data_IF_355130180292
#
_entry.id   IF_355130180292
#
_cell.length_a   1.000
_cell.length_b   1.000
_cell.length_c   1.000
_cell.angle_alpha   90.00
_cell.angle_beta   90.00
_cell.angle_gamma   90.00
#
_symmetry.space_group_name_H-M   'P 1'
#
loop_
_entity.id
_entity.type
_entity.pdbx_description
1 polymer ?
#
# COMPACT_ATOMS: atom_id res chain seq x y z
N UNK A 1 10.41 -0.25 17.43
CA UNK A 1 10.01 0.78 16.56
C UNK A 1 10.38 1.79 16.99
N UNK A 2 11.27 2.73 15.91
CA UNK A 2 12.04 4.20 16.29
C UNK A 2 10.47 5.18 16.39
N UNK A 3 11.29 6.49 16.71
CA UNK A 3 9.99 7.69 17.05
C UNK A 3 9.97 8.08 15.73
N UNK A 4 10.43 8.31 14.67
CA UNK A 4 9.90 8.41 13.12
C UNK A 4 8.59 7.83 12.71
N UNK A 5 8.72 6.16 13.28
CA UNK A 5 8.05 4.93 12.41
C UNK A 5 6.80 5.22 12.93
N UNK A 6 7.08 5.79 14.87
CA UNK A 6 5.75 5.55 15.13
C UNK A 6 5.02 6.60 14.95
N UNK A 7 5.67 8.16 14.42
CA UNK A 7 5.01 9.16 13.89
C UNK A 7 4.31 9.17 12.86
N UNK A 8 4.82 8.38 12.40
CA UNK A 8 3.91 8.50 10.62
C UNK A 8 3.05 7.45 10.59
N UNK A 9 3.04 6.29 11.78
CA UNK A 9 2.05 5.59 11.92
C UNK A 9 0.95 5.80 12.48
N UNK A 10 1.12 6.59 13.52
CA UNK A 10 0.00 7.69 14.29
C UNK A 10 -0.70 8.73 13.03
N UNK A 11 -0.01 9.07 12.12
CA UNK A 11 -0.26 10.22 11.34
C UNK A 11 -1.32 9.90 10.31
N UNK A 12 -0.99 8.54 9.91
CA UNK A 12 -1.76 7.10 8.93
C UNK A 12 -3.05 6.87 9.45
N UNK A 13 -3.10 6.39 11.27
CA UNK A 13 -4.01 6.15 11.87
C UNK A 13 -5.16 7.66 12.21
N UNK A 14 -4.44 8.44 12.42
CA UNK A 14 -5.38 9.90 12.24
C UNK A 14 -6.19 10.04 11.06
N UNK A 15 -5.55 9.93 10.10
CA UNK A 15 -5.89 9.99 8.49
C UNK A 15 -7.26 9.41 8.39
N UNK A 16 -6.75 7.90 8.44
CA UNK A 16 -7.61 6.84 8.28
C UNK A 16 -8.83 7.32 9.00
N UNK A 17 -8.97 7.11 10.60
CA UNK A 17 -9.90 7.77 11.18
C UNK A 17 -10.87 8.99 11.14
N UNK A 18 -10.46 10.26 10.03
CA UNK A 18 -11.06 11.02 9.99
C UNK A 18 -11.77 10.62 8.84
N UNK A 19 -11.28 10.15 7.84
CA UNK A 19 -11.88 9.58 6.41
C UNK A 19 -13.04 8.44 6.16
N UNK A 20 -12.12 7.29 6.78
CA UNK A 20 -13.06 6.27 6.62
C UNK A 20 -13.77 5.72 7.95
N UNK A 21 -14.54 4.69 7.76
CA UNK A 21 -15.76 4.37 8.37
C UNK A 21 -14.95 2.65 9.31
N UNK A 22 -15.73 2.56 10.50
CA UNK A 22 -15.31 1.02 10.88
C UNK A 22 -13.59 1.12 10.95
N UNK A 23 -12.89 1.85 11.45
CA UNK A 23 -11.68 1.52 11.15
C UNK A 23 -10.85 0.99 12.21
N UNK A 24 -10.40 -0.26 12.00
CA UNK A 24 -9.41 -0.98 13.10
C UNK A 24 -7.80 -1.41 12.65
N UNK A 25 -6.95 -1.31 13.29
CA UNK A 25 -5.49 -1.24 13.18
C UNK A 25 -4.91 -2.07 14.52
N UNK A 26 -4.03 -2.75 13.73
CA UNK A 26 -2.77 -3.52 14.50
C UNK A 26 -1.65 -2.77 13.95
N UNK A 27 -0.53 -3.08 15.37
CA UNK A 27 0.73 -2.45 15.21
C UNK A 27 1.60 -4.09 15.59
N UNK A 28 2.02 -4.58 14.53
CA UNK A 28 3.39 -5.29 14.87
C UNK A 28 4.85 -4.82 14.89
N UNK A 29 5.52 -4.71 15.81
CA UNK A 29 6.71 -4.39 16.11
C UNK A 29 7.93 -5.09 16.44
N UNK A 30 9.12 -5.58 16.15
CA UNK A 30 9.84 -6.20 16.26
C UNK A 30 11.30 -5.07 15.96
N UNK A 31 12.44 -5.88 16.67
CA UNK A 31 13.73 -5.11 16.61
C UNK A 31 14.21 -4.33 14.65
N UNK A 32 13.46 -5.16 14.24
CA UNK A 32 14.04 -5.29 12.47
C UNK A 32 12.70 -5.33 11.77
N UNK A 33 11.90 -4.90 12.41
CA UNK A 33 10.50 -4.85 11.57
C UNK A 33 9.36 -3.95 12.25
N UNK A 34 8.63 -2.94 11.71
CA UNK A 34 7.44 -2.17 12.16
C UNK A 34 6.55 -2.32 10.96
N UNK A 35 5.45 -2.68 11.68
CA UNK A 35 4.15 -2.95 10.22
C UNK A 35 3.11 -2.81 11.29
N UNK A 36 1.97 -1.56 10.47
CA UNK A 36 0.88 -1.04 10.70
C UNK A 36 0.14 -1.70 9.81
N UNK A 37 -1.15 -2.53 9.89
CA UNK A 37 -2.21 -2.74 9.40
C UNK A 37 -3.17 -2.13 9.76
N UNK A 38 -4.30 -1.37 8.49
CA UNK A 38 -5.45 -0.73 8.83
C UNK A 38 -6.62 -2.00 8.03
N UNK A 39 -7.59 -2.33 8.78
CA UNK A 39 -8.88 -2.32 7.57
C UNK A 39 -9.62 -1.42 7.86
N UNK A 40 -10.75 -1.10 6.99
CA UNK A 40 -12.09 0.20 7.16
C UNK A 40 -12.58 0.08 6.06
N UNK A 41 -13.81 0.88 6.28
CA UNK A 41 -15.00 0.66 4.95
C UNK A 41 -14.91 2.17 4.39
N UNK A 42 -14.67 2.22 3.05
CA UNK A 42 -15.58 3.79 2.45
C UNK A 42 -16.74 3.48 1.63
N UNK A 43 -18.08 4.00 2.29
CA UNK A 43 -19.38 3.37 1.65
C UNK A 43 -19.49 1.70 1.43
N UNK A 44 -19.44 1.49 -0.13
CA UNK A 44 -19.59 -0.31 -0.28
C UNK A 44 -18.08 -0.75 -0.35
N UNK A 45 -16.89 -0.10 0.01
CA UNK A 45 -15.38 -0.81 -0.66
C UNK A 45 -14.95 -0.89 0.63
N UNK A 46 -14.05 -1.91 0.88
CA UNK A 46 -13.31 -2.31 1.92
C UNK A 46 -11.97 -2.11 1.84
N UNK A 47 -11.28 -1.02 2.43
CA UNK A 47 -10.54 -0.16 2.98
C UNK A 47 -9.12 -1.07 2.97
N UNK A 48 -8.24 -1.58 2.72
CA UNK A 48 -6.97 -2.60 3.24
C UNK A 48 -5.44 -2.07 3.19
N UNK A 49 -5.00 -1.60 4.21
CA UNK A 49 -3.90 -0.59 4.36
C UNK A 49 -2.69 -1.87 5.09
N UNK A 50 -1.65 -1.63 4.25
CA UNK A 50 -0.30 -2.32 5.08
C UNK A 50 0.76 -1.02 4.82
N UNK A 51 1.18 -0.75 5.57
CA UNK A 51 2.43 -0.10 5.86
C UNK A 51 3.69 -0.72 6.57
N UNK A 52 4.81 -0.79 6.10
CA UNK A 52 5.64 -1.72 6.59
C UNK A 52 7.32 -1.07 6.33
N UNK A 53 7.97 -0.74 7.75
CA UNK A 53 9.43 -0.79 7.30
C UNK A 53 10.06 -1.54 7.83
N UNK A 54 11.34 -2.28 6.80
CA UNK A 54 12.38 -3.38 7.12
C UNK A 54 13.21 -2.80 6.88
N UNK A 55 14.53 -3.30 7.25
CA UNK A 55 16.02 -2.86 6.20
C UNK A 55 16.34 -1.84 5.84
N UNK A 56 15.80 -0.61 6.65
CA UNK A 56 15.66 0.81 5.52
C UNK A 56 14.86 1.04 4.75
N UNK A 57 14.18 -0.24 4.33
CA UNK A 57 12.87 0.25 3.09
C UNK A 57 11.79 -0.13 3.52
N UNK A 58 10.77 1.29 2.93
CA UNK A 58 9.42 1.67 3.14
C UNK A 58 8.94 0.66 2.04
N UNK A 59 8.21 -0.55 2.54
CA UNK A 59 6.86 -1.13 1.77
C UNK A 59 5.36 -0.79 2.00
N UNK A 60 4.73 -0.70 1.07
CA UNK A 60 3.25 -0.28 1.44
C UNK A 60 1.95 -0.79 0.18
N UNK A 61 1.32 -1.84 0.79
CA UNK A 61 0.09 -1.98 0.43
C UNK A 61 -1.26 -1.27 0.52
N UNK A 62 -1.97 -0.48 -0.75
CA UNK A 62 -3.27 -0.36 -0.25
C UNK A 62 -4.16 -0.37 -0.78
N UNK A 63 -5.24 -1.36 -0.90
CA UNK A 63 -6.08 -1.80 -1.42
C UNK A 63 -7.68 -1.43 -1.24
N UNK A 64 -8.24 -1.46 -2.69
CA UNK A 64 -9.60 -0.93 -2.38
C UNK A 64 -10.46 -2.10 -2.76
N UNK A 65 -11.21 -3.06 -2.21
CA UNK A 65 -12.03 -4.05 -2.73
C UNK A 65 -13.54 -3.55 -2.72
N UNK A 66 -14.25 -4.56 -3.77
CA UNK A 66 -15.73 -4.71 -3.26
C UNK A 66 -16.10 -6.03 -3.26
N UNK A 67 -16.36 -6.85 -2.14
CA UNK A 67 -16.39 -7.93 -1.83
C UNK A 67 -15.06 -8.69 -1.66
N UNK A 68 -15.08 -9.60 -2.97
CA UNK A 68 -13.63 -10.57 -2.86
C UNK A 68 -12.84 -9.60 -4.04
N UNK A 69 -13.49 -8.86 -5.11
CA UNK A 69 -12.91 -7.83 -6.05
C UNK A 69 -11.78 -6.96 -5.61
N UNK A 70 -10.27 -7.26 -6.03
CA UNK A 70 -9.40 -5.65 -5.69
C UNK A 70 -10.11 -4.74 -7.21
N UNK A 71 -10.51 -3.87 -6.72
CA UNK A 71 -11.02 -2.83 -7.78
C UNK A 71 -9.52 -2.21 -7.88
N UNK A 72 -8.99 -1.41 -7.30
CA UNK A 72 -7.75 -0.82 -7.12
C UNK A 72 -6.89 -1.28 -5.99
N UNK A 73 -5.09 -1.44 -6.05
CA UNK A 73 -4.16 -1.83 -5.40
C UNK A 73 -2.76 -1.57 -5.59
N UNK A 74 -2.35 -0.54 -4.71
CA UNK A 74 -1.18 0.26 -5.42
C UNK A 74 0.08 -0.71 -4.28
N UNK A 75 0.77 -0.82 -4.61
CA UNK A 75 2.04 -1.52 -4.13
C UNK A 75 3.49 -1.75 -4.74
N UNK A 76 4.32 -1.51 -3.68
CA UNK A 76 5.60 -1.44 -4.22
C UNK A 76 6.76 -2.74 -3.86
N UNK A 77 5.91 -3.65 -3.75
CA UNK A 77 6.64 -5.13 -3.25
C UNK A 77 7.13 -5.10 -4.67
N UNK A 78 8.18 -6.61 -4.65
CA UNK A 78 8.76 -7.11 -5.96
C UNK A 78 7.56 -7.80 -6.68
N UNK A 79 7.48 -7.01 -8.23
CA UNK A 79 6.54 -8.04 -9.10
C UNK A 79 7.45 -8.33 -10.41
N UNK A 80 7.28 -9.42 -10.57
CA UNK A 80 8.23 -9.65 -12.10
C UNK A 80 7.96 -8.86 -13.53
N UNK A 81 6.30 -8.77 -13.19
CA UNK A 81 5.53 -7.81 -14.19
C UNK A 81 5.44 -6.01 -14.21
N UNK A 82 6.20 -5.88 -12.93
CA UNK A 82 6.27 -4.46 -13.09
C UNK A 82 7.48 -4.35 -12.80
N UNK A 83 8.82 -5.09 -12.93
CA UNK A 83 9.76 -5.00 -13.35
C UNK A 83 10.17 -4.94 -14.88
N UNK A 84 9.43 -6.09 -15.47
CA UNK A 84 9.20 -6.01 -16.99
C UNK A 84 8.71 -4.78 -17.47
N UNK A 85 7.81 -4.05 -17.04
CA UNK A 85 7.31 -2.88 -17.11
C UNK A 85 8.44 -1.76 -17.52
N UNK A 86 8.69 -1.63 -16.28
CA UNK A 86 9.39 -0.46 -16.11
C UNK A 86 11.18 -0.92 -16.95
N UNK A 87 11.82 -2.09 -17.09
CA UNK A 87 12.75 -2.19 -17.74
C UNK A 87 12.69 -2.92 -19.16
N UNK A 88 11.77 -3.46 -19.35
CA UNK A 88 11.30 -4.21 -20.84
C UNK A 88 11.89 -5.60 -20.85
N UNK A 89 12.46 -6.04 -20.11
CA UNK A 89 12.96 -7.55 -19.24
C UNK A 89 13.23 -7.81 -18.19
N UNK A 90 12.91 -9.08 -17.60
CA UNK A 90 13.26 -9.47 -16.35
C UNK A 90 14.79 -10.16 -15.77
N UNK A 91 15.43 -9.26 -16.31
CA UNK A 91 16.90 -10.18 -15.86
C UNK A 91 16.92 -9.84 -14.56
N UNK A 92 18.21 -10.87 -14.07
CA UNK A 92 18.46 -11.38 -12.74
C UNK A 92 19.30 -9.74 -11.94
N UNK A 93 19.59 -8.92 -12.49
CA UNK A 93 20.09 -7.42 -12.41
C UNK A 93 18.99 -6.55 -11.51
N UNK A 94 17.79 -7.17 -11.70
CA UNK A 94 16.43 -6.28 -10.82
C UNK A 94 15.93 -7.26 -10.16
N UNK A 95 16.18 -8.27 -9.97
CA UNK A 95 15.85 -9.57 -9.04
C UNK A 95 15.59 -8.83 -7.74
N UNK A 96 14.13 -8.62 -7.51
CA UNK A 96 13.52 -8.26 -5.96
C UNK A 96 13.80 -6.53 -6.16
N UNK A 97 13.63 -5.80 -6.77
CA UNK A 97 13.32 -4.18 -7.00
C UNK A 97 12.23 -4.13 -6.41
N UNK A 98 11.91 -3.43 -5.26
CA UNK A 98 10.73 -2.75 -5.15
C UNK A 98 10.50 -1.28 -6.06
N UNK A 99 9.47 -2.02 -6.74
CA UNK A 99 8.89 -1.29 -7.99
C UNK A 99 7.60 -0.44 -7.56
N UNK A 100 6.97 0.76 -7.36
CA UNK A 100 5.71 1.44 -7.16
C UNK A 100 4.73 1.17 -8.41
N UNK A 101 3.81 0.24 -7.95
CA UNK A 101 2.61 -0.09 -9.37
C UNK A 101 1.42 0.25 -9.05
N UNK A 102 0.42 0.20 -9.66
CA UNK A 102 -0.63 -0.59 -9.25
C UNK A 102 -1.48 -1.12 -9.85
N UNK A 103 -2.06 -2.40 -9.39
CA UNK A 103 -2.94 -3.55 -10.22
C UNK A 103 -4.56 -2.87 -9.95
N UNK A 104 -5.28 -3.30 -11.17
CA UNK A 104 -6.28 -2.95 -11.51
C UNK A 104 -7.25 -4.22 -11.99
N UNK A 105 -8.26 -4.14 -12.10
CA UNK A 105 -9.22 -5.39 -12.96
C UNK A 105 -8.89 -6.85 -11.95
N UNK A 106 -8.77 -6.81 -10.99
CA UNK A 106 -8.42 -7.86 -10.26
C UNK A 106 -6.92 -8.25 -10.41
N UNK A 107 -6.21 -7.37 -9.95
CA UNK A 107 -5.14 -7.78 -10.38
C UNK A 107 -4.34 -7.88 -11.77
N UNK A 108 -5.35 -8.10 -13.04
CA UNK A 108 -4.85 -8.57 -14.17
C UNK A 108 -4.21 -7.63 -15.23
N UNK A 109 -4.50 -6.08 -14.68
CA UNK A 109 -3.90 -5.51 -14.85
C UNK A 109 -3.09 -4.93 -14.28
N UNK A 110 -1.81 -3.85 -14.77
CA UNK A 110 -0.75 -3.45 -14.02
C UNK A 110 -0.32 -2.07 -14.89
N UNK A 111 0.27 -1.18 -14.08
CA UNK A 111 0.35 0.55 -14.16
C UNK A 111 1.54 0.74 -13.39
N UNK A 112 2.58 1.15 -14.35
CA UNK A 112 3.61 1.75 -13.24
C UNK A 112 3.53 3.22 -12.17
N UNK A 113 4.01 3.74 -11.36
CA UNK A 113 3.28 4.65 -10.27
C UNK A 113 4.72 5.38 -10.15
N UNK A 114 4.47 6.59 -9.50
CA UNK A 114 5.28 7.13 -8.31
C UNK A 114 5.01 6.59 -7.24
N UNK A 115 5.73 6.38 -5.87
CA UNK A 115 5.51 5.90 -4.41
C UNK A 115 4.24 7.00 -4.37
N UNK A 116 3.82 5.74 -3.40
CA UNK A 116 2.07 6.19 -2.92
C UNK A 116 2.12 6.41 -1.32
N UNK A 117 2.48 7.63 -0.82
CA UNK A 117 2.08 7.51 0.32
C UNK A 117 0.55 7.63 0.64
N UNK A 118 0.44 6.95 1.66
CA UNK A 118 -1.19 7.08 2.38
C UNK A 118 -1.95 8.55 1.94
N UNK A 119 -1.41 9.79 2.27
CA UNK A 119 -2.05 10.97 1.79
C UNK A 119 -2.25 10.84 0.18
N UNK A 120 -1.43 10.57 -0.62
CA UNK A 120 -2.18 10.70 -1.93
C UNK A 120 -3.42 9.59 -2.15
N UNK A 121 -3.32 8.36 -1.78
CA UNK A 121 -4.12 7.40 -1.76
C UNK A 121 -5.86 7.47 -1.21
N UNK A 122 -5.83 8.04 -0.16
CA UNK A 122 -6.79 8.93 0.33
C UNK A 122 -7.20 10.15 -0.60
N UNK A 123 -6.50 10.93 -1.32
CA UNK A 123 -6.45 11.95 -2.78
C UNK A 123 -7.34 10.91 -3.17
N UNK A 124 -6.89 9.88 -4.18
CA UNK A 124 -7.29 9.40 -4.98
C UNK A 124 -8.63 8.25 -4.97
N UNK A 125 -8.63 8.22 -3.74
CA UNK A 125 -9.76 7.59 -3.38
C UNK A 125 -11.11 8.40 -3.58
N UNK A 126 -10.94 9.41 -2.88
CA UNK A 126 -11.90 10.50 -2.46
C UNK A 126 -12.39 10.90 -4.34
N UNK A 127 -11.24 10.88 -5.17
CA UNK A 127 -11.34 11.72 -6.77
C UNK A 127 -12.23 10.37 -7.45
N UNK A 128 -11.82 9.01 -7.21
CA UNK A 128 -12.22 8.05 -7.94
C UNK A 128 -13.27 7.11 -7.31
N UNK A 129 -13.78 7.47 -6.43
CA UNK A 129 -14.38 6.47 -5.74
C UNK A 129 -15.94 6.91 -5.22
#
# INVERSE_FOLDING_TARGET
MDEKTSRHFAEIIELAESVFENVFYEIDATPNRSILRIEADYGKYQILVTELFSDGIRKYRYYVMQGKRVEAGFDNAPDPRAIRLKYGKIGEEHAGENISHLHLEDKTRLLLTDEMSFVDFVQWIKGNL
#
